data_IF_998727555611
#
_entry.id   IF_998727555611
#
_cell.length_a   1.000
_cell.length_b   1.000
_cell.length_c   1.000
_cell.angle_alpha   90.00
_cell.angle_beta   90.00
_cell.angle_gamma   90.00
#
_symmetry.space_group_name_H-M   'P 1'
#
loop_
_entity.id
_entity.type
_entity.pdbx_description
1 polymer ?
#
# COMPACT_ATOMS: atom_id res chain seq x y z
N UNK A 1 -21.48 -6.06 -7.18
CA UNK A 1 -20.44 -5.06 -6.63
C UNK A 1 -19.56 -4.00 -7.52
N UNK A 2 -19.64 -2.98 -7.47
CA UNK A 2 -18.91 -2.00 -8.07
C UNK A 2 -17.65 -2.26 -7.83
N UNK A 3 -16.12 -2.41 -8.33
CA UNK A 3 -15.18 -2.17 -7.59
C UNK A 3 -14.93 -0.62 -7.50
N UNK A 4 -15.30 0.08 -6.15
CA UNK A 4 -14.53 1.28 -6.31
C UNK A 4 -13.26 0.96 -5.75
N UNK A 5 -12.33 2.01 -7.14
CA UNK A 5 -10.83 1.91 -7.21
C UNK A 5 -10.51 2.56 -6.01
N UNK A 6 -8.99 2.20 -5.45
CA UNK A 6 -8.49 2.82 -4.22
C UNK A 6 -8.23 4.15 -4.56
N UNK A 7 -8.15 5.16 -5.53
CA UNK A 7 -8.09 6.21 -5.71
C UNK A 7 -9.26 6.95 -5.36
N UNK A 8 -10.25 6.27 -5.88
CA UNK A 8 -11.65 6.90 -5.35
C UNK A 8 -12.02 6.77 -3.97
N UNK A 9 -11.58 5.90 -3.57
CA UNK A 9 -11.59 6.02 -1.52
C UNK A 9 -10.88 6.59 -1.33
N UNK A 10 -9.33 6.79 -1.55
CA UNK A 10 -8.57 8.18 -1.00
C UNK A 10 -9.22 9.42 -1.22
N UNK A 11 -9.64 9.81 -2.47
CA UNK A 11 -10.15 11.20 -2.60
C UNK A 11 -11.51 11.35 -1.56
N UNK A 12 -12.60 10.29 -1.73
CA UNK A 12 -13.62 9.94 -0.89
C UNK A 12 -12.98 10.60 0.57
N UNK A 13 -12.34 9.81 1.38
CA UNK A 13 -12.05 9.45 2.42
C UNK A 13 -11.13 10.97 2.87
N UNK A 14 -10.03 11.97 2.17
CA UNK A 14 -9.52 12.89 2.25
C UNK A 14 -10.34 13.94 2.12
N UNK A 15 -11.94 14.25 1.23
CA UNK A 15 -12.88 14.73 1.58
C UNK A 15 -13.79 14.99 2.81
N UNK A 16 -14.04 14.08 3.20
CA UNK A 16 -14.95 13.43 4.45
C UNK A 16 -14.23 14.32 6.08
N UNK A 17 -12.96 14.49 6.14
CA UNK A 17 -12.48 15.27 7.27
C UNK A 17 -11.72 15.67 7.92
N UNK A 18 -11.53 16.90 8.89
CA UNK A 18 -10.71 17.40 9.20
C UNK A 18 -10.01 17.20 10.81
N UNK A 19 -11.10 15.94 11.10
CA UNK A 19 -10.32 15.10 12.09
C UNK A 19 -9.21 14.30 12.29
N UNK A 20 -8.47 14.21 13.14
CA UNK A 20 -7.32 13.32 13.45
C UNK A 20 -7.88 11.65 12.79
N UNK A 21 -8.56 11.08 13.74
CA UNK A 21 -8.81 9.97 13.51
C UNK A 21 -9.08 9.04 11.82
N UNK A 22 -9.60 10.27 10.86
CA UNK A 22 -9.69 10.41 9.40
C UNK A 22 -8.32 10.04 8.49
N UNK A 23 -7.37 10.83 9.68
CA UNK A 23 -6.01 11.20 8.62
C UNK A 23 -4.94 9.84 8.88
N UNK A 24 -5.20 9.04 9.67
CA UNK A 24 -4.14 7.77 9.53
C UNK A 24 -4.79 6.78 8.64
N UNK A 25 -6.20 6.81 8.78
CA UNK A 25 -6.59 5.99 7.37
C UNK A 25 -6.08 6.12 6.37
N UNK A 26 -6.52 7.38 6.06
CA UNK A 26 -6.07 8.12 4.84
C UNK A 26 -4.53 7.98 4.19
N UNK A 27 -3.60 7.94 5.05
CA UNK A 27 -2.25 7.74 5.36
C UNK A 27 -2.29 6.58 4.87
N UNK A 28 -2.83 5.59 5.41
CA UNK A 28 -2.34 3.60 5.51
C UNK A 28 -2.84 3.95 3.81
N UNK A 29 -4.01 4.17 3.38
CA UNK A 29 -4.13 4.00 2.62
C UNK A 29 -3.44 4.33 1.16
N UNK A 30 -2.91 5.85 1.36
CA UNK A 30 -2.04 6.34 0.53
C UNK A 30 -0.77 5.40 0.38
N UNK A 31 0.01 5.46 1.94
CA UNK A 31 1.64 4.25 1.62
C UNK A 31 0.60 2.87 1.07
N UNK A 32 -0.09 2.07 1.60
CA UNK A 32 -0.50 0.87 0.30
C UNK A 32 -0.27 1.30 -1.14
N UNK A 33 -0.99 2.38 -1.49
CA UNK A 33 -1.31 2.73 -2.62
C UNK A 33 0.47 2.96 -3.36
N UNK A 34 0.72 3.91 -2.66
CA UNK A 34 2.68 3.82 -2.84
C UNK A 34 3.38 3.25 -2.77
N UNK A 35 3.32 2.01 -2.22
CA UNK A 35 3.84 0.94 -2.09
C UNK A 35 3.74 0.09 -3.27
N UNK A 36 2.17 -0.30 -3.78
CA UNK A 36 1.88 -1.04 -5.03
C UNK A 36 2.57 -0.57 -6.01
N UNK A 37 2.46 1.03 -6.40
CA UNK A 37 3.35 1.11 -7.08
C UNK A 37 5.00 1.37 -7.54
N UNK A 38 5.64 1.28 -6.16
CA UNK A 38 6.93 0.66 -5.95
C UNK A 38 7.07 -0.89 -6.56
N UNK A 39 6.27 -1.63 -5.84
CA UNK A 39 5.81 -3.06 -6.04
C UNK A 39 6.27 -3.19 -7.63
N UNK A 40 5.80 -2.37 -8.48
CA UNK A 40 5.37 -2.87 -9.77
C UNK A 40 6.57 -2.52 -10.61
N UNK A 41 6.80 -1.39 -10.21
CA UNK A 41 8.36 -0.83 -10.58
C UNK A 41 9.45 -2.03 -10.27
N UNK A 42 9.43 -2.88 -9.07
CA UNK A 42 10.55 -3.35 -8.70
C UNK A 42 10.63 -4.81 -9.16
N UNK A 43 9.11 -5.27 -9.65
CA UNK A 43 8.91 -6.57 -11.08
C UNK A 43 9.57 -6.16 -12.16
N UNK A 44 9.19 -5.18 -12.90
CA UNK A 44 9.73 -4.79 -13.99
C UNK A 44 10.92 -4.45 -14.02
N UNK A 45 11.59 -4.18 -13.11
CA UNK A 45 13.03 -4.03 -13.18
C UNK A 45 13.52 -5.33 -13.13
N UNK A 46 13.17 -5.99 -12.03
CA UNK A 46 13.35 -7.76 -12.01
C UNK A 46 13.22 -8.55 -13.29
N UNK A 47 12.37 -8.54 -13.90
CA UNK A 47 11.69 -9.27 -15.44
C UNK A 47 12.55 -8.27 -16.26
N UNK A 48 13.35 -6.93 -16.59
CA UNK A 48 14.16 -6.88 -17.27
C UNK A 48 15.62 -7.36 -17.20
N UNK A 49 16.12 -7.59 -16.18
CA UNK A 49 17.49 -8.16 -15.93
C UNK A 49 17.81 -9.49 -15.48
N UNK A 50 17.27 -10.28 -16.57
CA UNK A 50 17.40 -12.01 -16.44
C UNK A 50 19.04 -12.80 -16.48
N UNK A 51 19.64 -11.57 -16.17
CA UNK A 51 20.79 -12.87 -16.66
C UNK A 51 22.05 -12.60 -15.19
N UNK A 52 21.49 -11.71 -14.14
CA UNK A 52 22.47 -11.25 -13.33
C UNK A 52 21.72 -11.71 -12.00
N UNK A 53 22.65 -13.05 -11.38
CA UNK A 53 21.79 -13.82 -10.44
C UNK A 53 22.54 -13.07 -9.00
N UNK A 54 23.17 -12.48 -8.87
CA UNK A 54 22.93 -11.85 -7.78
C UNK A 54 22.46 -10.33 -7.68
N UNK A 55 22.29 -9.79 -8.49
CA UNK A 55 21.06 -9.08 -9.00
C UNK A 55 20.10 -9.25 -8.72
N UNK A 56 19.37 -10.72 -9.06
CA UNK A 56 17.46 -11.20 -9.09
C UNK A 56 17.62 -11.28 -7.11
N UNK A 57 19.07 -11.58 -6.68
CA UNK A 57 18.70 -11.67 -5.05
C UNK A 57 18.17 -10.55 -4.37
N UNK A 58 18.95 -9.21 -4.62
CA UNK A 58 18.77 -8.12 -3.96
C UNK A 58 17.37 -7.37 -4.42
N UNK A 59 16.79 -7.67 -5.74
CA UNK A 59 15.75 -7.46 -6.17
C UNK A 59 14.31 -8.09 -5.40
N UNK A 60 14.97 -9.26 -5.23
CA UNK A 60 13.73 -10.31 -4.61
C UNK A 60 13.62 -9.64 -2.83
N UNK A 61 15.00 -9.53 -2.42
CA UNK A 61 14.93 -9.08 -1.60
C UNK A 61 14.16 -7.66 -0.95
N UNK A 62 14.05 -6.86 -1.97
CA UNK A 62 13.31 -5.90 -2.18
C UNK A 62 12.18 -5.68 -2.45
N UNK A 63 11.69 -6.49 -2.68
CA UNK A 63 10.18 -6.95 -3.07
C UNK A 63 9.99 -7.16 -1.94
N UNK A 64 10.57 -8.21 -1.20
CA UNK A 64 9.85 -8.48 0.54
C UNK A 64 9.85 -7.19 0.93
N UNK A 65 10.81 -6.83 1.41
CA UNK A 65 10.81 -5.49 2.46
C UNK A 65 9.34 -4.62 1.55
N UNK A 66 9.26 -4.59 0.70
CA UNK A 66 7.97 -3.49 0.00
C UNK A 66 6.44 -4.23 -0.08
N UNK A 67 6.51 -5.23 -0.02
CA UNK A 67 5.50 -6.61 0.67
C UNK A 67 5.12 -6.13 1.86
N UNK A 68 6.35 -6.06 2.59
CA UNK A 68 6.53 -5.86 5.00
C UNK A 68 5.71 -4.63 5.14
N UNK A 69 6.35 -3.39 4.02
CA UNK A 69 5.41 -1.94 4.12
C UNK A 69 4.35 -1.95 3.65
N UNK A 70 3.78 -2.50 2.69
CA UNK A 70 2.71 -2.49 2.09
C UNK A 70 1.40 -3.23 3.23
N UNK A 71 2.06 -4.40 3.61
CA UNK A 71 1.23 -5.92 4.96
C UNK A 71 1.17 -4.61 6.30
N UNK A 72 1.89 -4.14 6.70
CA UNK A 72 2.16 -3.49 7.73
C UNK A 72 0.93 -2.69 7.70
N UNK A 73 1.12 -1.13 7.08
CA UNK A 73 -0.21 -0.49 6.61
C UNK A 73 -0.95 -1.01 6.31
N UNK A 74 -1.62 -1.88 6.13
CA UNK A 74 -2.73 -2.66 5.74
C UNK A 74 -3.78 -3.45 7.21
N UNK A 75 -2.37 -3.97 8.15
CA UNK A 75 -2.98 -4.00 9.38
C UNK A 75 -3.03 -3.19 10.16
N UNK A 76 -2.89 -1.79 10.19
CA UNK A 76 -2.83 -0.69 10.76
C UNK A 76 -4.67 0.08 10.03
N UNK A 77 -4.59 -0.18 9.12
CA UNK A 77 -5.73 0.20 8.24
C UNK A 77 -6.58 -0.37 8.78
N UNK A 78 -6.89 -1.61 8.86
CA UNK A 78 -7.97 -2.49 9.28
C UNK A 78 -8.08 -2.52 10.36
N UNK A 79 -7.29 -2.38 11.35
CA UNK A 79 -7.67 -2.33 13.09
C UNK A 79 -8.02 -1.07 13.26
N UNK A 80 -7.96 0.12 12.65
CA UNK A 80 -8.08 1.25 12.66
C UNK A 80 -10.05 1.66 11.92
N UNK A 81 -9.92 0.81 10.64
CA UNK A 81 -11.45 0.55 10.37
C UNK A 81 -12.41 0.09 11.38
N UNK A 82 -12.21 -1.10 11.66
CA UNK A 82 -12.97 -2.15 12.70
C UNK A 82 -13.22 -1.02 14.47
N UNK A 83 -12.25 -0.30 14.41
CA UNK A 83 -12.41 0.85 15.32
C UNK A 83 -13.55 1.50 15.37
N UNK A 84 -13.62 2.01 14.08
CA UNK A 84 -14.83 3.44 13.13
C UNK A 84 -16.36 2.54 13.30
N UNK A 85 -16.09 1.40 13.57
CA UNK A 85 -17.33 0.78 12.89
C UNK A 85 -17.78 -0.07 14.04
N UNK A 86 -17.27 -0.17 15.18
CA UNK A 86 -17.61 -0.80 16.30
C UNK A 86 -18.33 0.32 17.21
N UNK A 87 -17.71 1.70 16.87
CA UNK A 87 -18.60 3.36 17.25
C UNK A 87 -19.85 3.21 16.62
#
# INVERSE_FOLDING_TARGET
MKEIEIEELIVLFSKISPQKKHGELVADMYDIYEGCQKLEGLIEDMLSDKNDKERLIDDLIEIEIELDHINWHYKSFKKELKTLLIE
#
